data_IF_126561520283
#
_entry.id   IF_126561520283
#
_cell.length_a   1.000
_cell.length_b   1.000
_cell.length_c   1.000
_cell.angle_alpha   90.00
_cell.angle_beta   90.00
_cell.angle_gamma   90.00
#
_symmetry.space_group_name_H-M   'P 1'
#
loop_
_entity.id
_entity.type
_entity.pdbx_description
1 polymer ?
#
# COMPACT_ATOMS: atom_id res chain seq x y z
N UNK A 1 15.53 -6.75 -9.35
CA UNK A 1 16.46 -7.15 -8.41
C UNK A 1 16.36 -7.04 -6.98
N UNK A 2 15.31 -5.65 -6.54
CA UNK A 2 14.73 -4.98 -5.80
C UNK A 2 13.84 -5.96 -5.04
N UNK A 3 12.95 -6.69 -5.80
CA UNK A 3 12.00 -7.49 -5.66
C UNK A 3 12.99 -9.37 -4.55
N UNK A 4 14.02 -9.32 -5.57
CA UNK A 4 14.72 -10.48 -4.48
C UNK A 4 15.20 -10.44 -3.77
N UNK A 5 16.05 -8.43 -3.63
CA UNK A 5 16.63 -8.91 -2.05
C UNK A 5 15.31 -8.84 -0.84
N UNK A 6 14.37 -8.10 -1.16
CA UNK A 6 12.82 -8.69 -0.25
C UNK A 6 13.04 -10.02 0.16
N UNK A 7 12.57 -10.93 -0.47
CA UNK A 7 12.76 -11.90 -0.54
C UNK A 7 13.73 -12.98 0.12
N UNK A 8 15.04 -12.39 0.09
CA UNK A 8 16.24 -12.69 0.83
C UNK A 8 16.43 -12.23 2.13
N UNK A 9 16.24 -11.30 2.81
CA UNK A 9 16.53 -10.15 3.79
C UNK A 9 15.41 -9.44 4.28
N UNK A 10 13.99 -9.28 3.51
CA UNK A 10 13.13 -8.58 3.73
C UNK A 10 12.80 -8.79 5.33
N UNK A 11 12.70 -10.09 5.62
CA UNK A 11 12.00 -10.41 7.25
C UNK A 11 13.07 -11.00 8.27
N UNK A 12 14.14 -10.61 8.33
CA UNK A 12 14.97 -10.41 9.57
C UNK A 12 14.49 -11.16 10.73
N UNK A 13 15.20 -11.65 11.79
CA UNK A 13 14.71 -12.45 13.07
C UNK A 13 14.24 -10.80 14.07
N UNK A 14 13.81 -11.34 15.03
CA UNK A 14 13.30 -10.35 16.04
C UNK A 14 14.37 -9.38 16.27
N UNK A 15 13.63 -8.14 16.08
CA UNK A 15 14.68 -7.25 16.68
C UNK A 15 15.80 -6.75 15.67
N UNK A 16 15.88 -7.77 14.74
CA UNK A 16 16.83 -6.86 13.79
C UNK A 16 16.15 -6.01 12.44
N UNK A 17 16.97 -5.00 11.69
CA UNK A 17 16.78 -4.39 10.73
C UNK A 17 16.64 -5.17 9.51
N UNK A 18 16.08 -5.67 7.87
CA UNK A 18 16.37 -6.17 7.25
C UNK A 18 16.57 -5.43 6.09
N UNK A 19 16.56 -5.54 4.60
CA UNK A 19 17.18 -4.85 3.90
C UNK A 19 15.73 -4.09 2.98
N UNK A 20 16.11 -2.78 2.77
CA UNK A 20 14.91 -1.82 2.53
C UNK A 20 14.27 -2.40 1.86
N UNK A 21 13.15 -1.88 1.83
CA UNK A 21 12.09 -2.13 0.85
C UNK A 21 12.22 -0.87 -0.98
N UNK A 22 11.43 -0.70 -1.47
CA UNK A 22 10.77 -0.26 -2.59
C UNK A 22 9.44 0.56 -2.25
N UNK A 23 9.67 1.84 -2.08
CA UNK A 23 8.68 2.60 -1.61
C UNK A 23 8.75 3.87 -3.08
N UNK A 24 7.15 4.23 -2.89
CA UNK A 24 7.25 5.49 -3.11
C UNK A 24 5.86 6.49 -2.73
N UNK A 25 5.79 7.67 -2.92
CA UNK A 25 5.26 8.36 -2.00
C UNK A 25 3.69 8.57 -2.94
N UNK A 26 2.76 8.36 -2.59
CA UNK A 26 1.10 8.59 -3.39
C UNK A 26 0.44 9.92 -3.21
N UNK A 27 0.91 10.36 -2.35
CA UNK A 27 0.21 11.89 -2.02
C UNK A 27 0.01 12.32 -0.79
N UNK A 28 -0.26 13.29 -0.61
CA UNK A 28 -0.82 14.15 1.23
C UNK A 28 -2.30 13.62 1.53
N UNK A 29 -3.04 12.58 0.74
CA UNK A 29 -4.42 12.40 0.95
C UNK A 29 -5.09 13.26 0.37
N UNK A 30 -5.28 14.12 -0.30
CA UNK A 30 -6.26 14.95 -1.11
C UNK A 30 -6.95 14.58 -2.31
N UNK A 31 -6.10 12.70 -2.84
CA UNK A 31 -6.79 12.36 -3.78
C UNK A 31 -7.34 11.35 -3.19
N UNK A 32 -7.35 10.72 -2.12
CA UNK A 32 -8.03 9.33 -1.11
C UNK A 32 -9.54 9.79 -1.30
N UNK A 33 -10.33 8.63 -1.56
CA UNK A 33 -11.55 8.38 -2.30
C UNK A 33 -12.16 7.45 -1.26
N UNK A 34 -13.47 7.90 -0.73
CA UNK A 34 -14.33 6.83 0.04
C UNK A 34 -14.73 5.56 -0.57
N UNK A 35 -14.62 4.19 0.41
CA UNK A 35 -14.91 3.00 -0.58
C UNK A 35 -16.45 3.09 -0.97
N UNK A 36 -15.95 2.32 -1.94
CA UNK A 36 -17.53 2.70 -2.92
C UNK A 36 -17.93 3.41 -3.73
N UNK A 37 -17.17 4.73 -3.98
CA UNK A 37 -16.93 5.87 -4.48
C UNK A 37 -16.39 5.93 -5.91
N UNK A 38 -16.76 6.27 -6.76
CA UNK A 38 -15.61 6.57 -7.71
C UNK A 38 -14.31 7.08 -7.85
N UNK A 39 -13.24 5.89 -8.61
CA UNK A 39 -11.94 6.33 -8.76
C UNK A 39 -11.88 6.63 -9.90
N UNK A 40 -11.65 7.86 -10.54
CA UNK A 40 -11.66 8.53 -11.24
C UNK A 40 -10.05 8.56 -12.29
N UNK A 41 -9.67 8.13 -13.10
CA UNK A 41 -8.74 8.11 -14.27
C UNK A 41 -8.90 9.55 -14.96
N UNK A 42 -7.54 10.00 -14.73
CA UNK A 42 -7.15 11.49 -15.52
C UNK A 42 -7.07 11.24 -17.10
N UNK A 43 -7.58 11.93 -18.35
CA UNK A 43 -7.79 11.69 -19.81
C UNK A 43 -5.97 11.36 -19.92
N UNK A 44 -4.92 12.14 -19.26
CA UNK A 44 -3.79 11.32 -19.81
C UNK A 44 -3.17 10.44 -19.10
N UNK A 45 -3.63 9.36 -18.57
CA UNK A 45 -3.57 8.05 -17.73
C UNK A 45 -3.42 7.09 -18.95
N UNK A 46 -2.50 6.27 -19.44
CA UNK A 46 -2.96 4.85 -20.47
C UNK A 46 -3.20 4.29 -19.70
N UNK A 47 -3.28 3.64 -18.44
CA UNK A 47 -3.88 2.59 -17.92
C UNK A 47 -4.32 2.77 -16.37
N UNK A 48 -5.28 2.06 -15.88
CA UNK A 48 -6.16 2.57 -15.08
C UNK A 48 -5.90 1.02 -14.17
N UNK A 49 -4.78 0.48 -14.08
CA UNK A 49 -5.01 -1.11 -12.89
C UNK A 49 -5.17 -0.64 -11.42
N UNK A 50 -6.17 -1.33 -11.28
CA UNK A 50 -6.36 -1.60 -9.39
C UNK A 50 -5.32 -2.80 -9.21
N UNK A 51 -4.94 -2.26 -8.12
CA UNK A 51 -3.85 -3.20 -6.85
C UNK A 51 -4.59 -3.19 -5.71
N UNK A 52 -5.05 -4.31 -5.47
CA UNK A 52 -5.77 -4.54 -4.50
C UNK A 52 -4.73 -5.01 -3.01
N UNK A 53 -4.76 -4.33 -2.10
CA UNK A 53 -3.55 -4.52 -0.94
C UNK A 53 -4.17 -4.54 0.77
N UNK A 54 -2.99 -4.68 1.34
CA UNK A 54 -3.72 -4.01 2.62
C UNK A 54 -2.19 -3.06 2.84
N UNK A 55 -3.42 -1.97 3.90
CA UNK A 55 -2.79 -0.96 4.67
C UNK A 55 -2.71 -0.86 5.70
N UNK A 56 -1.42 -0.37 6.45
CA UNK A 56 -1.86 0.23 8.02
C UNK A 56 -2.16 1.57 7.75
N UNK A 57 -2.96 1.76 9.23
CA UNK A 57 -3.17 3.34 9.61
C UNK A 57 -2.47 3.39 10.63
N UNK A 58 -2.07 5.11 10.65
CA UNK A 58 -1.41 5.70 11.42
C UNK A 58 -1.11 7.05 11.75
N UNK A 59 -1.50 7.22 13.56
CA UNK A 59 -1.19 8.52 14.21
C UNK A 59 0.09 8.63 14.36
N UNK A 60 0.76 10.25 14.13
CA UNK A 60 1.77 10.35 15.04
C UNK A 60 1.54 11.62 15.69
N UNK A 61 1.87 10.92 17.35
CA UNK A 61 1.73 11.62 18.44
C UNK A 61 2.43 12.89 18.91
N UNK A 62 2.25 13.70 19.21
CA UNK A 62 3.36 14.64 19.95
C UNK A 62 4.72 14.61 19.92
N UNK A 63 5.10 13.58 20.24
CA UNK A 63 6.54 13.66 20.49
C UNK A 63 7.22 12.83 19.31
N UNK A 64 6.34 12.74 18.36
CA UNK A 64 7.02 11.85 16.68
C UNK A 64 7.35 10.80 16.50
N UNK A 65 6.23 10.11 17.69
CA UNK A 65 5.99 8.64 18.09
C UNK A 65 5.05 7.94 17.22
N UNK A 66 4.73 7.21 15.45
CA UNK A 66 4.12 6.17 15.02
C UNK A 66 3.30 5.84 16.14
N UNK A 67 1.65 5.69 16.24
CA UNK A 67 0.64 4.95 16.68
C UNK A 67 0.23 3.92 15.49
N UNK A 68 0.25 2.83 15.50
CA UNK A 68 -0.78 2.01 14.31
C UNK A 68 -1.59 1.62 15.23
N UNK A 69 -3.17 2.60 14.54
CA UNK A 69 -4.60 2.28 14.89
C UNK A 69 -4.87 0.79 14.28
N UNK A 70 -4.56 0.77 13.23
CA UNK A 70 -4.84 -0.85 12.44
C UNK A 70 -4.62 -0.99 11.47
N UNK A 71 -5.43 -2.01 10.74
CA UNK A 71 -5.32 -2.34 8.84
C UNK A 71 -6.38 -2.37 8.60
N UNK A 72 -6.24 -2.14 7.04
CA UNK A 72 -7.60 -2.05 6.12
C UNK A 72 -7.27 -2.20 4.97
N UNK A 73 -8.53 -2.93 4.39
CA UNK A 73 -8.03 -3.15 2.63
C UNK A 73 -8.02 -1.68 1.93
N UNK A 74 -7.53 -1.82 1.14
CA UNK A 74 -6.73 -0.79 0.20
C UNK A 74 -6.84 -1.00 -1.25
N UNK A 75 -6.92 -0.11 -2.04
CA UNK A 75 -6.75 0.02 -3.17
C UNK A 75 -5.95 1.12 -4.05
N UNK A 76 -5.14 0.34 -4.49
CA UNK A 76 -4.12 1.66 -5.21
C UNK A 76 -4.09 1.68 -6.71
N UNK A 77 -4.95 2.66 -7.29
CA UNK A 77 -5.13 2.80 -8.71
C UNK A 77 -3.76 3.39 -9.43
N UNK A 78 -3.63 2.50 -10.42
CA UNK A 78 -1.88 2.61 -10.89
C UNK A 78 -2.17 2.74 -12.42
N UNK A 79 -1.02 3.33 -13.33
CA UNK A 79 -0.44 3.69 -14.64
C UNK A 79 0.54 2.46 -14.95
N UNK A 80 -0.06 1.44 -15.18
CA UNK A 80 1.71 0.33 -15.04
C UNK A 80 2.09 0.70 -16.84
N UNK A 81 1.13 1.47 -17.61
CA UNK A 81 1.90 1.52 -18.96
C UNK A 81 2.39 2.52 -19.01
N UNK A 82 2.63 3.61 -18.37
CA UNK A 82 3.42 4.56 -17.93
C UNK A 82 4.39 4.51 -17.13
N UNK A 83 4.23 3.55 -16.05
CA UNK A 83 5.80 2.99 -15.36
C UNK A 83 6.73 2.16 -16.25
N UNK A 84 5.61 0.97 -17.16
CA UNK A 84 7.29 0.48 -17.73
C UNK A 84 8.04 1.34 -18.86
N UNK A 85 7.20 1.94 -18.99
CA UNK A 85 8.13 3.20 -19.83
C UNK A 85 9.57 3.40 -19.27
N UNK A 86 10.03 3.81 -18.12
CA UNK A 86 10.80 3.99 -17.32
C UNK A 86 10.91 3.53 -15.84
N UNK A 87 11.67 3.03 -15.58
CA UNK A 87 11.54 2.73 -13.72
C UNK A 87 11.52 4.35 -12.93
N UNK A 88 12.26 5.48 -13.57
CA UNK A 88 11.71 7.01 -13.24
C UNK A 88 10.60 6.91 -13.46
N UNK A 89 9.54 6.43 -13.93
CA UNK A 89 8.21 7.09 -14.06
C UNK A 89 7.26 6.49 -13.22
N UNK A 90 7.79 5.57 -11.96
CA UNK A 90 6.84 5.10 -11.02
C UNK A 90 6.36 6.38 -10.08
N UNK A 91 6.59 6.99 -9.93
CA UNK A 91 6.13 8.27 -9.62
C UNK A 91 4.76 9.07 -10.11
N UNK A 92 5.22 9.26 -11.60
CA UNK A 92 4.17 9.45 -11.99
C UNK A 92 3.00 8.53 -12.33
N UNK A 93 3.52 7.54 -12.36
CA UNK A 93 2.28 6.41 -12.75
C UNK A 93 0.89 6.52 -11.33
N UNK A 94 1.75 6.29 -9.88
CA UNK A 94 1.17 6.28 -8.73
C UNK A 94 0.51 7.72 -8.87
N UNK A 95 0.53 8.96 -9.32
CA UNK A 95 -0.39 10.09 -8.79
C UNK A 95 -2.00 9.96 -9.11
N UNK A 96 -2.58 8.54 -9.01
CA UNK A 96 -3.99 8.56 -9.31
C UNK A 96 -4.80 8.38 -7.96
N UNK A 97 -5.85 8.69 -7.97
CA UNK A 97 -6.72 7.73 -6.88
C UNK A 97 -6.72 7.07 -5.93
N UNK A 98 -6.85 6.63 -4.75
CA UNK A 98 -6.78 5.56 -4.15
C UNK A 98 -7.60 5.23 -2.82
N UNK A 99 -8.15 4.47 -3.01
CA UNK A 99 -9.44 3.83 -1.99
C UNK A 99 -9.12 3.25 -0.40
N UNK A 100 -9.44 3.52 0.60
CA UNK A 100 -9.13 2.07 1.49
C UNK A 100 -10.19 2.39 2.48
N UNK A 101 -10.34 0.98 3.56
CA UNK A 101 -11.76 1.04 4.24
C UNK A 101 -12.82 -0.30 3.54
N UNK A 102 -13.69 -0.55 4.09
CA UNK A 102 -14.61 0.45 5.21
C UNK A 102 -14.14 0.67 6.07
N UNK A 103 -13.64 -0.60 6.89
CA UNK A 103 -13.23 -0.94 8.47
C UNK A 103 -11.82 -0.86 8.25
N UNK A 104 -11.43 -0.22 9.79
CA UNK A 104 -9.93 -0.65 10.23
C UNK A 104 -9.90 -1.89 11.46
N UNK A 105 -9.28 -2.77 10.98
CA UNK A 105 -9.21 -3.98 12.13
C UNK A 105 -8.23 -3.50 13.08
N UNK A 106 -8.62 -3.14 14.14
CA UNK A 106 -7.86 -2.95 15.45
C UNK A 106 -7.21 -4.48 15.71
N UNK A 107 -5.72 -4.32 16.24
CA UNK A 107 -5.16 -5.55 16.92
C UNK A 107 -4.47 -6.08 15.80
N UNK A 108 -3.85 -7.20 16.09
CA UNK A 108 -2.83 -8.26 15.03
C UNK A 108 -3.52 -8.35 13.40
N UNK A 109 -2.60 -8.00 12.15
CA UNK A 109 -3.31 -8.61 10.99
C UNK A 109 -3.34 -10.15 10.83
N UNK A 110 -3.77 -10.97 10.49
CA UNK A 110 -3.34 -12.46 9.96
C UNK A 110 -2.67 -12.27 9.17
N UNK A 111 -1.37 -13.43 9.67
CA UNK A 111 -0.64 -13.88 9.12
C UNK A 111 -0.81 -14.15 7.23
N UNK A 112 -1.93 -14.98 7.15
CA UNK A 112 -2.32 -15.04 5.67
C UNK A 112 -3.51 -14.63 5.60
N UNK A 113 -3.74 -13.50 4.29
CA UNK A 113 -5.13 -13.25 4.15
C UNK A 113 -4.96 -13.54 2.32
N UNK A 114 -6.25 -14.29 2.29
CA UNK A 114 -6.84 -14.30 1.05
C UNK A 114 -8.17 -13.75 0.41
N UNK A 115 -7.90 -12.90 -0.68
CA UNK A 115 -9.19 -12.01 -0.96
C UNK A 115 -9.72 -12.42 -2.87
N UNK A 116 -10.18 -11.60 -3.66
CA UNK A 116 -10.25 -11.84 -4.83
C UNK A 116 -10.45 -10.33 -5.11
N UNK A 117 -9.93 -9.70 -5.95
CA UNK A 117 -10.35 -9.03 -7.12
C UNK A 117 -10.95 -9.01 -8.43
N UNK A 118 -12.25 -8.06 -8.40
CA UNK A 118 -12.98 -8.33 -9.48
C UNK A 118 -13.35 -7.00 -10.31
N UNK A 119 -13.55 -7.49 -11.45
CA UNK A 119 -13.91 -5.78 -12.38
C UNK A 119 -15.59 -6.36 -12.94
N UNK A 120 -16.42 -5.68 -12.04
CA UNK A 120 -17.77 -6.12 -12.97
C UNK A 120 -18.64 -4.98 -13.70
N UNK A 121 -19.02 -5.25 -14.83
CA UNK A 121 -19.63 -4.58 -15.10
C UNK A 121 -21.21 -5.17 -16.15
N UNK A 122 -22.10 -3.70 -15.87
CA UNK A 122 -23.58 -4.29 -15.95
C UNK A 122 -24.22 -5.45 -15.15
N UNK A 123 -23.22 -5.67 -13.82
CA UNK A 123 -23.55 -7.08 -12.92
C UNK A 123 -23.06 -8.33 -13.36
N UNK A 124 -21.95 -8.14 -14.40
CA UNK A 124 -21.24 -9.92 -15.22
C UNK A 124 -19.94 -9.39 -14.54
N UNK A 125 -19.48 -10.56 -14.08
CA UNK A 125 -17.71 -10.63 -14.04
C UNK A 125 -17.25 -10.21 -15.79
N UNK A 126 -16.12 -9.18 -15.75
CA UNK A 126 -15.72 -8.80 -16.80
C UNK A 126 -14.27 -9.72 -16.67
N UNK A 127 -14.02 -9.46 -15.15
CA UNK A 127 -12.41 -10.05 -14.63
C UNK A 127 -12.43 -10.12 -12.94
N UNK A 128 -11.52 -11.53 -13.05
CA UNK A 128 -11.34 -11.71 -12.04
C UNK A 128 -10.06 -12.09 -11.56
N UNK A 129 -9.34 -11.79 -10.31
CA UNK A 129 -8.09 -12.56 -9.48
C UNK A 129 -7.87 -12.67 -8.27
N UNK A 130 -7.60 -14.00 -7.89
CA UNK A 130 -6.96 -14.15 -6.58
C UNK A 130 -6.23 -12.96 -6.13
N UNK A 131 -6.39 -12.40 -4.49
CA UNK A 131 -5.34 -11.53 -4.41
C UNK A 131 -4.29 -12.34 -2.49
N UNK A 132 -3.43 -12.41 -2.40
CA UNK A 132 -2.95 -12.87 -1.22
C UNK A 132 -2.25 -11.44 -0.78
N UNK A 133 -2.41 -11.60 0.59
CA UNK A 133 -1.56 -10.75 1.41
C UNK A 133 -1.34 -11.48 3.25
N UNK A 134 -0.88 -10.44 3.85
CA UNK A 134 -0.50 -10.72 5.21
C UNK A 134 0.95 -11.46 5.13
N UNK A 135 1.91 -11.32 6.02
CA UNK A 135 3.05 -11.49 6.37
C UNK A 135 3.74 -12.74 5.51
N UNK A 136 2.85 -13.63 5.85
CA UNK A 136 2.88 -14.89 5.34
C UNK A 136 3.51 -14.89 3.64
N UNK A 137 2.53 -14.23 3.04
CA UNK A 137 2.47 -14.16 1.34
C UNK A 137 3.56 -12.51 1.17
N UNK A 138 3.79 -12.17 1.72
CA UNK A 138 4.39 -10.44 1.35
C UNK A 138 6.21 -10.89 1.35
N UNK A 139 6.89 -10.23 0.87
CA UNK A 139 8.17 -10.22 1.24
C UNK A 139 9.26 -9.64 2.47
N UNK A 140 8.25 -8.80 2.85
CA UNK A 140 9.38 -8.06 4.32
C UNK A 140 7.87 -8.36 5.10
N UNK A 141 8.30 -8.43 6.50
CA UNK A 141 7.96 -8.15 7.74
C UNK A 141 7.06 -6.62 7.79
N UNK A 142 5.75 -6.59 8.40
CA UNK A 142 5.33 -5.17 8.76
C UNK A 142 6.59 -4.41 9.48
N UNK A 143 6.67 -5.16 10.85
CA UNK A 143 7.80 -4.29 11.47
C UNK A 143 9.24 -3.64 10.40
N UNK A 144 9.62 -4.32 9.71
CA UNK A 144 10.22 -3.99 8.70
C UNK A 144 9.92 -3.00 7.72
N UNK A 145 9.06 -3.21 7.23
CA UNK A 145 8.39 -1.88 6.37
C UNK A 145 8.23 -0.72 7.23
N UNK A 146 7.82 -0.87 8.54
CA UNK A 146 7.43 0.46 9.45
C UNK A 146 8.77 1.28 10.24
N UNK A 147 9.92 0.40 10.48
CA UNK A 147 11.21 0.29 10.29
C UNK A 147 11.51 1.44 9.03
N UNK A 148 11.64 0.99 8.08
CA UNK A 148 12.04 1.71 7.20
C UNK A 148 11.64 2.75 6.45
N UNK A 149 10.12 3.02 6.89
CA UNK A 149 9.09 4.08 6.90
C UNK A 149 9.25 5.37 7.57
N UNK A 150 9.26 4.87 8.91
CA UNK A 150 9.19 5.94 10.09
C UNK A 150 10.47 5.93 10.69
N UNK A 151 11.75 4.89 10.31
CA UNK A 151 12.95 6.15 10.69
C UNK A 151 13.09 7.76 10.14
N UNK A 152 12.58 7.75 8.95
CA UNK A 152 12.85 9.51 8.63
C UNK A 152 11.95 10.10 9.45
N UNK A 153 12.52 11.75 9.80
CA UNK A 153 11.75 12.21 10.47
C UNK A 153 11.01 12.81 9.66
N UNK A 154 10.93 13.02 8.35
CA UNK A 154 9.26 13.90 7.93
C UNK A 154 8.37 12.71 7.94
N UNK A 155 8.31 11.41 7.87
CA UNK A 155 7.42 11.22 8.64
C UNK A 155 6.82 10.81 9.44
N UNK A 156 7.14 11.40 10.53
CA UNK A 156 6.97 11.66 12.09
C UNK A 156 6.25 13.08 12.66
N UNK A 157 5.68 13.76 11.42
CA UNK A 157 5.37 15.36 12.31
C UNK A 157 4.26 14.90 12.87
N UNK A 158 4.01 15.72 14.32
CA UNK A 158 2.90 15.61 14.80
C UNK A 158 1.74 15.87 14.66
N UNK A 159 0.52 14.47 14.83
CA UNK A 159 -0.60 14.64 14.19
C UNK A 159 -0.72 14.61 12.51
N UNK A 160 0.45 13.85 12.14
CA UNK A 160 0.03 13.42 10.54
C UNK A 160 -0.62 12.68 10.99
N UNK A 161 -1.68 11.93 9.70
CA UNK A 161 -1.94 10.52 9.59
C UNK A 161 -1.63 9.92 8.66
N UNK A 162 -1.29 8.27 8.70
CA UNK A 162 -0.39 7.56 7.35
C UNK A 162 -1.43 6.45 6.87
N UNK A 163 -1.24 6.22 5.44
CA UNK A 163 -1.85 4.88 5.40
C UNK A 163 -0.95 4.30 4.74
N UNK A 164 -0.06 3.62 5.16
CA UNK A 164 1.10 2.98 4.34
C UNK A 164 0.46 1.34 3.42
N UNK A 165 0.25 1.49 2.17
CA UNK A 165 0.13 0.29 1.84
C UNK A 165 1.20 -0.85 1.44
N UNK A 166 1.09 -1.87 1.60
CA UNK A 166 1.99 -3.04 2.11
C UNK A 166 2.58 -3.29 0.91
N UNK A 167 2.26 -3.33 -0.75
CA UNK A 167 2.26 -4.08 -1.59
C UNK A 167 1.50 -5.39 -1.90
N UNK A 168 0.94 -5.55 -3.22
CA UNK A 168 0.98 -6.80 -3.82
C UNK A 168 1.97 -7.51 -4.40
#
# INVERSE_FOLDING_TARGET
>A
KMFRMGLEGGKPAKGQVGVQPEWFYKGNGTMAVAPGAALMSPAFAKDAGEEPEVAGIYVIGDDGAPFRVGFTLSNEFSDHVTERVNYLFLAHSKLRNASFGPEILIGDLPSDIRGTSRILRDGKTLWEKPFLSGETNMSHTIANLEHHHFKYSAFRQPGDVHVHMFGT
#
